data_IF_419971477307
#
_entry.id   IF_419971477307
#
_cell.length_a   1.000
_cell.length_b   1.000
_cell.length_c   1.000
_cell.angle_alpha   90.00
_cell.angle_beta   90.00
_cell.angle_gamma   90.00
#
_symmetry.space_group_name_H-M   'P 1'
#
loop_
_entity.id
_entity.type
_entity.pdbx_description
1 polymer ?
#
# COMPACT_ATOMS: atom_id res chain seq x y z
N UNK A 1 6.86 13.66 -14.12
CA UNK A 1 5.59 13.05 -13.54
C UNK A 1 5.98 12.19 -12.06
N UNK A 2 6.55 11.75 -12.77
CA UNK A 2 6.30 10.45 -11.09
C UNK A 2 7.26 10.77 -9.66
N UNK A 3 8.57 11.48 -10.04
CA UNK A 3 8.98 11.81 -8.96
C UNK A 3 8.13 13.13 -8.51
N UNK A 4 7.56 13.57 -9.09
CA UNK A 4 6.96 14.97 -8.40
C UNK A 4 5.83 14.52 -7.74
N UNK A 5 4.56 12.94 -8.18
CA UNK A 5 3.81 12.31 -7.11
C UNK A 5 4.43 11.55 -6.17
N UNK A 6 6.03 11.12 -6.08
CA UNK A 6 6.18 10.51 -5.04
C UNK A 6 7.02 11.36 -4.24
N UNK A 7 7.39 12.44 -4.51
CA UNK A 7 7.45 13.29 -3.73
C UNK A 7 6.62 14.12 -2.89
N UNK A 8 5.78 14.65 -3.73
CA UNK A 8 4.32 15.07 -3.07
C UNK A 8 3.25 13.89 -1.92
N UNK A 9 3.83 12.58 -1.87
CA UNK A 9 3.17 11.76 -1.63
C UNK A 9 3.54 11.49 0.16
N UNK A 10 5.60 11.76 -0.41
CA UNK A 10 6.16 11.49 1.06
C UNK A 10 6.16 12.59 1.65
N UNK A 11 6.61 13.92 1.07
CA UNK A 11 6.24 15.10 1.53
C UNK A 11 4.80 15.31 2.65
N UNK A 12 3.35 14.82 1.85
CA UNK A 12 2.56 15.03 2.82
C UNK A 12 1.62 14.22 3.51
N UNK A 13 2.43 13.13 3.38
CA UNK A 13 2.53 11.68 4.82
C UNK A 13 3.49 12.28 5.90
N UNK A 14 4.70 13.04 5.77
CA UNK A 14 5.39 13.17 6.66
C UNK A 14 5.12 14.65 7.30
N UNK A 15 4.88 15.56 6.94
CA UNK A 15 4.13 16.75 7.88
C UNK A 15 2.42 16.43 7.56
N UNK A 16 2.18 15.60 7.54
CA UNK A 16 0.30 15.45 8.13
C UNK A 16 0.55 14.59 9.43
N UNK A 17 1.31 13.63 9.42
CA UNK A 17 1.85 12.64 10.62
C UNK A 17 2.30 13.64 11.64
N UNK A 18 3.27 14.61 11.47
CA UNK A 18 3.88 15.42 12.43
C UNK A 18 2.76 16.26 12.87
N UNK A 19 2.16 17.18 11.94
CA UNK A 19 0.59 17.95 11.91
C UNK A 19 -0.10 16.87 13.18
N UNK A 20 -0.52 15.85 13.27
CA UNK A 20 -1.40 15.41 13.88
C UNK A 20 -0.51 14.83 15.22
N UNK A 21 0.62 14.57 14.93
CA UNK A 21 1.17 14.05 16.58
C UNK A 21 1.51 15.46 17.68
N UNK A 22 1.21 16.43 16.99
CA UNK A 22 1.59 17.54 17.79
C UNK A 22 0.22 17.92 17.64
N UNK A 23 -0.46 18.36 17.21
CA UNK A 23 -2.25 19.02 17.73
C UNK A 23 -3.01 18.34 17.72
N UNK A 24 -3.47 17.08 17.38
CA UNK A 24 -4.42 15.96 17.19
C UNK A 24 -4.76 15.44 18.67
N UNK A 25 -5.65 15.90 19.30
CA UNK A 25 -6.35 15.10 20.32
C UNK A 25 -7.10 13.78 19.97
N UNK A 26 -7.14 12.74 21.10
CA UNK A 26 -7.37 11.46 20.59
C UNK A 26 -9.11 11.63 21.52
N UNK A 27 -9.64 11.90 20.55
CA UNK A 27 -11.28 12.67 20.54
C UNK A 27 -12.10 11.54 19.83
N UNK A 28 -12.33 10.39 20.18
CA UNK A 28 -13.59 9.20 19.45
C UNK A 28 -15.21 10.42 18.81
N UNK A 29 -15.08 11.23 19.81
CA UNK A 29 -16.85 11.88 19.45
C UNK A 29 -16.03 12.65 18.60
N UNK A 30 -15.17 13.17 17.79
CA UNK A 30 -14.33 14.39 17.10
C UNK A 30 -15.06 13.61 15.95
N UNK A 31 -15.35 14.37 14.44
CA UNK A 31 -15.46 14.19 13.32
C UNK A 31 -13.93 14.14 12.66
N UNK A 32 -13.20 15.65 13.17
CA UNK A 32 -12.32 15.38 12.72
C UNK A 32 -10.63 14.57 12.89
N UNK A 33 -11.10 14.41 14.09
CA UNK A 33 -10.29 13.21 14.82
C UNK A 33 -10.04 11.91 13.37
N UNK A 34 -11.44 11.49 12.98
CA UNK A 34 -11.54 10.49 12.11
C UNK A 34 -11.18 10.76 10.70
N UNK A 35 -11.29 12.39 10.12
CA UNK A 35 -10.91 12.78 9.41
C UNK A 35 -9.39 12.68 8.93
N UNK A 36 -7.94 13.04 10.09
CA UNK A 36 -7.47 12.54 10.28
C UNK A 36 -6.69 11.43 10.31
N UNK A 37 -7.27 10.55 10.94
CA UNK A 37 -7.17 8.93 10.46
C UNK A 37 -7.03 8.51 9.13
N UNK A 38 -8.02 8.61 8.57
CA UNK A 38 -8.37 8.15 7.42
C UNK A 38 -7.71 8.91 6.45
N UNK A 39 -7.55 10.15 6.33
CA UNK A 39 -6.08 10.55 5.56
C UNK A 39 -4.98 10.30 5.77
N UNK A 40 -4.47 10.50 7.00
CA UNK A 40 -2.92 9.21 7.39
C UNK A 40 -3.30 8.52 6.85
N UNK A 41 -4.13 7.18 6.93
CA UNK A 41 -4.00 6.16 6.26
C UNK A 41 -3.98 5.82 4.86
N UNK A 42 -4.77 6.82 4.30
CA UNK A 42 -4.69 7.14 2.43
C UNK A 42 -3.45 7.45 2.18
N UNK A 43 -2.86 8.17 2.97
CA UNK A 43 -1.05 8.83 2.63
C UNK A 43 -0.29 7.64 3.22
N UNK A 44 -0.10 6.73 3.97
CA UNK A 44 0.24 5.60 4.25
C UNK A 44 0.01 4.58 3.08
N UNK A 45 -1.35 4.43 2.34
CA UNK A 45 -1.00 3.87 1.27
C UNK A 45 -0.73 4.43 -0.13
N UNK A 46 -0.78 5.57 -0.31
CA UNK A 46 0.25 6.32 -1.12
C UNK A 46 1.90 6.08 -0.78
N UNK A 47 2.39 5.93 0.06
CA UNK A 47 3.82 5.40 -0.04
C UNK A 47 3.76 4.03 -0.40
N UNK A 48 2.97 3.16 -0.02
CA UNK A 48 3.23 1.83 -0.68
C UNK A 48 3.05 1.70 -2.12
N UNK A 49 1.69 2.59 -2.81
CA UNK A 49 1.82 3.10 -4.06
C UNK A 49 3.01 3.24 -5.06
N UNK A 50 3.75 4.23 -4.14
CA UNK A 50 4.68 4.60 -4.76
C UNK A 50 6.16 3.40 -4.67
N UNK A 51 6.23 2.97 -4.05
CA UNK A 51 6.68 1.48 -3.35
C UNK A 51 6.72 0.97 -4.62
N UNK A 52 5.54 0.76 -5.15
CA UNK A 52 5.05 -0.50 -6.05
C UNK A 52 4.99 0.18 -7.45
N UNK A 53 4.72 1.44 -7.34
CA UNK A 53 5.24 1.91 -9.15
C UNK A 53 6.76 1.69 -9.30
N UNK A 54 7.37 1.90 -7.97
CA UNK A 54 9.18 1.83 -8.23
C UNK A 54 9.88 0.67 -8.89
N UNK A 55 8.98 -0.29 -8.26
CA UNK A 55 9.15 -1.88 -8.76
C UNK A 55 8.98 -1.85 -10.05
N UNK A 56 8.04 -1.21 -10.85
CA UNK A 56 7.98 -1.20 -12.10
C UNK A 56 8.52 -0.15 -13.29
N UNK A 57 9.51 0.24 -12.23
CA UNK A 57 10.26 1.58 -13.43
C UNK A 57 9.63 3.00 -13.98
N UNK A 58 8.58 2.89 -12.78
CA UNK A 58 7.80 4.05 -13.29
C UNK A 58 8.14 5.55 -12.65
N UNK A 59 8.71 5.39 -11.47
CA UNK A 59 8.56 6.41 -10.50
C UNK A 59 9.68 7.74 -11.50
N UNK A 60 10.63 7.13 -11.73
CA UNK A 60 12.16 7.86 -12.20
C UNK A 60 12.72 7.08 -13.67
N UNK A 61 13.21 7.82 -14.82
CA UNK A 61 13.83 7.22 -15.62
C UNK A 61 14.76 6.69 -15.06
N UNK A 62 15.78 7.41 -13.88
CA UNK A 62 17.33 7.02 -13.37
C UNK A 62 16.86 6.04 -12.49
N UNK A 63 17.28 4.38 -13.00
CA UNK A 63 17.20 3.46 -12.10
C UNK A 63 17.79 3.53 -10.51
N UNK A 64 18.56 4.29 -10.44
CA UNK A 64 19.18 4.73 -9.00
C UNK A 64 18.01 5.69 -8.45
N UNK A 65 17.42 6.75 -8.53
CA UNK A 65 16.63 7.74 -8.21
C UNK A 65 14.87 6.47 -7.91
N UNK A 66 14.89 5.79 -9.19
CA UNK A 66 13.93 5.47 -8.89
C UNK A 66 13.79 4.07 -7.82
N UNK A 67 14.56 3.55 -7.55
CA UNK A 67 14.99 2.28 -6.39
C UNK A 67 15.55 2.97 -5.09
N UNK A 68 15.80 4.30 -5.23
CA UNK A 68 15.64 4.86 -3.84
C UNK A 68 14.86 5.62 -3.13
N UNK A 69 14.45 6.21 -4.41
CA UNK A 69 12.23 6.54 -3.89
C UNK A 69 11.67 4.99 -3.38
N UNK A 70 11.87 3.95 -4.01
CA UNK A 70 10.96 3.19 -4.03
C UNK A 70 11.30 2.57 -2.36
N UNK A 71 12.95 2.17 -1.71
CA UNK A 71 13.10 1.61 -0.79
C UNK A 71 13.38 2.81 0.65
N UNK A 72 13.26 4.31 -0.05
CA UNK A 72 12.56 5.17 0.99
C UNK A 72 11.24 4.99 1.12
N UNK A 73 9.93 4.96 0.65
CA UNK A 73 8.80 4.66 0.33
C UNK A 73 8.35 3.11 1.47
N UNK A 74 9.21 2.19 0.73
CA UNK A 74 8.76 0.94 2.05
C UNK A 74 9.58 1.07 3.16
N UNK A 75 10.50 1.74 3.65
CA UNK A 75 10.93 1.98 4.52
C UNK A 75 10.02 2.41 5.92
N UNK A 76 9.79 3.90 5.19
CA UNK A 76 8.81 4.37 5.68
C UNK A 76 7.12 4.11 6.18
N UNK A 77 6.40 3.67 4.98
CA UNK A 77 5.69 2.92 5.06
C UNK A 77 5.30 1.65 6.69
N UNK A 78 6.63 0.91 5.92
CA UNK A 78 6.01 -0.47 7.17
C UNK A 78 7.75 -1.35 7.86
N UNK A 79 8.86 -0.10 7.54
CA UNK A 79 9.99 -0.55 7.64
C UNK A 79 10.44 -2.09 6.16
N UNK A 80 9.77 -2.38 5.81
CA UNK A 80 9.93 -3.25 4.43
C UNK A 80 11.36 -3.38 3.35
N UNK A 81 12.17 -4.12 3.50
CA UNK A 81 12.69 -4.79 2.38
C UNK A 81 12.58 -4.24 0.62
N UNK A 82 13.01 -3.35 0.38
CA UNK A 82 12.54 -2.91 -0.82
C UNK A 82 12.99 -4.47 -2.32
N UNK A 83 14.06 -4.75 -1.57
CA UNK A 83 14.27 -5.72 -2.85
C UNK A 83 13.91 -7.09 -2.93
N UNK A 84 13.67 -7.30 -1.21
CA UNK A 84 12.58 -8.60 -1.36
C UNK A 84 10.97 -8.60 -1.73
N UNK A 85 10.42 -6.89 -1.35
CA UNK A 85 8.99 -6.85 -1.83
C UNK A 85 9.26 -6.99 -3.02
N UNK A 86 9.88 -6.35 -3.99
CA UNK A 86 10.03 -5.98 -5.36
C UNK A 86 9.94 -7.43 -5.88
N UNK A 87 11.03 -8.66 -5.28
CA UNK A 87 10.87 -10.09 -6.15
C UNK A 87 9.92 -10.51 -5.44
N UNK A 88 9.02 -10.35 -4.51
CA UNK A 88 8.08 -11.31 -4.12
C UNK A 88 6.54 -10.23 -5.37
N UNK A 89 6.44 -9.34 -5.48
CA UNK A 89 5.82 -8.59 -6.70
C UNK A 89 5.67 -8.84 -7.88
N UNK A 90 7.08 -9.19 -8.52
CA UNK A 90 7.19 -9.97 -9.81
C UNK A 90 7.05 -11.12 -9.68
N UNK A 91 6.72 -12.12 -8.79
CA UNK A 91 6.26 -13.57 -8.40
C UNK A 91 4.89 -13.46 -8.76
N UNK A 92 3.76 -12.48 -8.05
CA UNK A 92 2.82 -12.50 -7.85
C UNK A 92 1.94 -12.05 -9.26
N UNK A 93 2.74 -11.30 -10.34
CA UNK A 93 3.15 -10.66 -11.69
C UNK A 93 3.01 -12.13 -12.44
N UNK A 94 3.78 -13.04 -12.47
CA UNK A 94 4.44 -14.35 -13.21
C UNK A 94 3.49 -15.01 -13.11
N UNK A 95 2.55 -15.49 -12.08
CA UNK A 95 1.69 -16.29 -11.66
C UNK A 95 0.72 -15.87 -10.59
N UNK A 96 -0.09 -15.36 -10.85
CA UNK A 96 -1.24 -14.62 -10.95
C UNK A 96 -2.12 -15.62 -10.45
N UNK A 97 -3.14 -15.13 -9.21
CA UNK A 97 -4.14 -16.73 -8.42
C UNK A 97 -3.58 -18.14 -8.94
N UNK A 98 -2.25 -18.45 -8.84
CA UNK A 98 -1.92 -19.58 -7.92
C UNK A 98 -1.30 -19.89 -6.70
N UNK A 99 -0.66 -21.18 -6.81
CA UNK A 99 -0.39 -21.60 -5.62
C UNK A 99 1.38 -21.28 -6.02
N UNK A 100 1.71 -20.14 -6.66
CA UNK A 100 3.04 -20.19 -6.74
C UNK A 100 3.03 -18.58 -5.86
N UNK A 101 1.66 -17.71 -6.42
CA UNK A 101 2.03 -16.33 -6.10
C UNK A 101 1.96 -16.40 -4.53
N UNK A 102 2.87 -15.93 -4.18
CA UNK A 102 2.75 -15.16 -2.62
C UNK A 102 2.02 -14.21 -1.98
N UNK A 103 1.13 -13.58 -2.76
CA UNK A 103 -0.33 -12.95 -2.25
C UNK A 103 -1.14 -13.80 -2.39
N UNK A 104 -1.46 -14.91 -3.08
CA UNK A 104 -2.72 -15.77 -3.32
C UNK A 104 -2.95 -16.57 -2.20
N UNK A 105 -3.94 -16.97 -2.01
CA UNK A 105 -4.43 -18.23 -1.12
C UNK A 105 -4.98 -19.57 -1.58
N UNK A 106 -5.08 -20.64 -1.89
CA UNK A 106 -6.14 -21.79 -2.43
C UNK A 106 -6.45 -22.51 -1.24
N UNK A 107 -6.24 -21.87 -0.39
CA UNK A 107 -7.14 -22.27 1.42
C UNK A 107 -8.17 -21.37 1.12
N UNK A 108 -8.52 -21.19 2.57
CA UNK A 108 -9.65 -20.39 3.25
C UNK A 108 -9.47 -18.81 2.61
N UNK A 109 -10.31 -18.36 2.19
CA UNK A 109 -10.54 -17.15 1.73
C UNK A 109 -11.60 -16.11 2.15
N UNK A 110 -11.17 -16.23 3.61
CA UNK A 110 -12.15 -15.08 4.58
C UNK A 110 -11.29 -13.81 4.59
N UNK A 111 -11.74 -12.69 4.13
CA UNK A 111 -11.36 -11.80 4.58
C UNK A 111 -9.60 -11.41 5.35
N UNK A 112 -10.06 -11.86 7.01
CA UNK A 112 -8.86 -11.70 7.95
C UNK A 112 -7.84 -12.93 7.62
N UNK A 113 -8.54 -13.97 7.31
CA UNK A 113 -7.95 -15.02 7.16
C UNK A 113 -6.57 -15.39 6.58
N UNK A 114 -6.64 -14.40 4.80
CA UNK A 114 -5.90 -14.48 4.07
C UNK A 114 -5.72 -13.32 4.17
N UNK A 115 -5.71 -12.08 4.71
CA UNK A 115 -4.96 -10.69 5.10
C UNK A 115 -3.57 -11.26 6.03
N UNK A 116 -3.70 -12.56 7.35
CA UNK A 116 -3.19 -12.54 7.90
C UNK A 116 -2.09 -12.94 7.49
N UNK A 117 -2.72 -14.33 6.49
CA UNK A 117 -1.34 -15.15 5.59
C UNK A 117 -0.75 -14.19 4.84
N UNK A 118 -1.72 -13.40 3.89
CA UNK A 118 -0.77 -12.43 3.06
C UNK A 118 0.29 -11.74 4.05
N UNK A 119 -0.09 -10.97 4.75
CA UNK A 119 0.79 -10.34 6.36
C UNK A 119 1.82 -11.27 6.70
N UNK A 120 1.88 -12.16 6.45
CA UNK A 120 2.80 -13.16 7.16
C UNK A 120 4.32 -13.72 6.20
N UNK A 121 4.33 -13.11 4.99
CA UNK A 121 4.55 -13.59 3.67
C UNK A 121 5.71 -11.81 3.67
N UNK A 122 5.30 -11.29 4.08
CA UNK A 122 6.01 -9.60 3.89
C UNK A 122 7.05 -9.43 5.25
N UNK A 123 6.34 -10.19 6.77
CA UNK A 123 6.83 -9.89 7.97
C UNK A 123 8.18 -10.46 8.15
N UNK A 124 8.99 -9.65 8.85
CA UNK A 124 10.55 -10.48 9.02
C UNK A 124 10.52 -9.47 10.42
N UNK A 125 11.61 -10.70 11.07
CA UNK A 125 12.08 -9.91 12.33
C UNK A 125 12.65 -8.70 12.68
N UNK A 126 13.50 -7.94 11.24
CA UNK A 126 14.53 -6.84 11.12
C UNK A 126 13.05 -6.27 10.60
N UNK A 127 12.52 -5.93 10.36
CA UNK A 127 10.95 -5.06 10.11
C UNK A 127 10.51 -5.13 11.20
N UNK A 128 10.37 -5.72 12.30
CA UNK A 128 9.85 -5.93 13.45
C UNK A 128 10.68 -4.63 14.60
N UNK A 129 11.89 -5.69 14.45
CA UNK A 129 12.96 -4.14 15.31
C UNK A 129 13.19 -2.76 14.94
N UNK A 130 13.48 -2.98 13.36
CA UNK A 130 13.54 -1.45 12.68
C UNK A 130 12.35 -0.40 13.32
N UNK A 131 11.14 -0.97 12.85
CA UNK A 131 10.02 -0.69 13.60
C UNK A 131 9.46 -0.25 15.18
N UNK A 132 9.99 -1.19 16.20
CA UNK A 132 10.16 -1.02 17.17
C UNK A 132 11.24 -0.29 17.57
N UNK A 133 11.93 0.01 17.08
CA UNK A 133 13.35 1.17 17.32
C UNK A 133 13.19 2.44 16.80
N UNK A 134 12.24 2.49 15.64
CA UNK A 134 11.26 4.28 15.16
C UNK A 134 10.30 4.15 16.51
N UNK A 135 9.81 3.59 16.88
CA UNK A 135 8.10 3.61 18.17
C UNK A 135 9.42 4.46 19.25
N UNK A 136 10.37 3.33 19.66
CA UNK A 136 10.60 3.79 20.84
C UNK A 136 11.75 5.36 20.92
N UNK A 137 12.35 5.33 19.50
CA UNK A 137 12.65 7.30 19.00
C UNK A 137 11.29 8.06 19.23
N UNK A 138 10.63 7.62 18.57
CA UNK A 138 9.13 8.66 18.67
C UNK A 138 9.11 8.86 20.59
N UNK A 139 9.14 7.79 21.62
CA UNK A 139 8.39 8.30 22.65
C UNK A 139 9.27 9.30 23.10
N UNK A 140 10.68 9.60 22.56
CA UNK A 140 11.49 10.94 23.21
C UNK A 140 10.75 11.91 23.31
N UNK A 141 9.75 12.11 22.18
CA UNK A 141 8.86 13.14 21.78
C UNK A 141 7.31 13.24 22.38
N UNK A 142 6.51 12.14 21.95
CA UNK A 142 5.18 11.51 22.00
C UNK A 142 4.52 11.16 22.93
N UNK A 143 3.88 10.56 23.50
CA UNK A 143 3.32 9.48 24.11
C UNK A 143 2.54 8.46 23.45
N UNK A 144 2.99 7.34 24.29
CA UNK A 144 2.54 6.33 23.63
C UNK A 144 0.99 5.81 22.95
N UNK A 145 0.15 6.58 23.35
CA UNK A 145 -1.25 6.50 23.37
C UNK A 145 -1.10 7.27 21.84
N UNK A 146 -0.52 8.40 21.48
CA UNK A 146 -0.77 8.59 20.41
C UNK A 146 -0.04 8.61 18.94
N UNK A 147 1.10 7.50 19.61
CA UNK A 147 1.79 7.21 18.72
C UNK A 147 1.35 5.74 18.30
N UNK A 148 0.97 5.23 18.93
CA UNK A 148 -0.05 3.81 18.78
C UNK A 148 -1.56 4.77 18.11
N UNK A 149 -1.84 5.46 17.96
CA UNK A 149 -3.84 5.56 17.57
C UNK A 149 -3.19 6.72 16.36
N UNK A 150 -2.23 7.67 16.35
CA UNK A 150 -2.05 8.52 15.23
C UNK A 150 -1.15 8.24 13.92
N UNK A 151 -0.15 6.86 14.44
CA UNK A 151 0.82 6.37 13.58
C UNK A 151 0.97 5.07 13.27
N UNK A 152 0.52 4.24 14.23
CA UNK A 152 0.48 2.85 14.18
C UNK A 152 -1.08 1.93 13.38
N UNK A 153 -1.72 2.82 13.85
CA UNK A 153 -3.09 2.61 13.42
C UNK A 153 -3.37 2.60 12.06
N UNK A 154 -3.44 3.90 11.39
CA UNK A 154 -3.30 4.48 10.12
C UNK A 154 -2.59 3.56 9.40
N UNK A 155 -1.41 3.01 9.68
CA UNK A 155 -0.01 2.15 9.05
C UNK A 155 -1.12 0.42 8.72
N UNK A 156 -1.60 -0.01 9.83
CA UNK A 156 -2.47 -1.07 9.49
C UNK A 156 -3.58 -1.02 9.19
N UNK A 157 -4.36 -0.07 9.20
CA UNK A 157 -5.67 0.02 8.36
C UNK A 157 -5.31 0.58 6.76
N UNK A 158 -3.95 0.99 6.06
CA UNK A 158 -3.70 1.04 5.08
C UNK A 158 -3.46 -0.19 4.78
N UNK A 159 -2.58 -1.31 5.22
CA UNK A 159 -2.75 -2.75 4.65
C UNK A 159 -3.74 -3.30 4.57
N UNK A 160 -4.91 -2.87 5.04
CA UNK A 160 -6.59 -3.44 4.98
C UNK A 160 -7.07 -3.04 3.46
N UNK A 161 -7.00 -1.59 3.30
CA UNK A 161 -6.99 -1.09 2.08
C UNK A 161 -6.41 -1.61 1.14
N UNK A 162 -4.90 -1.42 1.31
CA UNK A 162 -4.22 -2.40 0.41
C UNK A 162 -4.32 -3.81 -0.14
N UNK A 163 -4.83 -4.62 0.94
CA UNK A 163 -4.54 -5.61 0.59
C UNK A 163 -6.50 -6.09 -0.07
N UNK A 164 -7.27 -5.13 0.37
CA UNK A 164 -8.35 -5.13 -0.08
C UNK A 164 -8.96 -4.81 -1.31
N UNK A 165 -8.31 -3.74 -2.13
CA UNK A 165 -7.99 -3.40 -3.26
C UNK A 165 -7.14 -4.23 -4.44
N UNK A 166 -5.94 -4.91 -3.93
CA UNK A 166 -5.21 -5.22 -4.58
C UNK A 166 -4.94 -6.80 -4.38
N UNK A 167 -5.27 -7.17 -3.98
CA UNK A 167 -5.63 -9.08 -3.83
C UNK A 167 -7.11 -9.19 -3.28
N UNK A 168 -6.94 -8.80 -2.62
CA UNK A 168 -8.36 -10.01 -2.33
C UNK A 168 -9.91 -9.71 -3.16
N UNK A 169 -10.24 -8.15 -3.61
CA UNK A 169 -10.98 -8.19 -4.75
C UNK A 169 -10.91 -8.75 -5.93
N UNK A 170 -9.77 -8.19 -6.09
CA UNK A 170 -9.18 -8.76 -7.62
C UNK A 170 -9.13 -10.45 -8.01
N UNK A 171 -8.27 -10.95 -7.09
CA UNK A 171 -7.87 -12.77 -7.08
C UNK A 171 -8.86 -13.52 -6.80
N UNK A 172 -10.02 -13.26 -6.07
CA UNK A 172 -10.69 -14.39 -4.82
C UNK A 172 -11.24 -14.81 -5.39
N UNK A 173 -11.73 -16.21 -5.66
CA UNK A 173 -12.65 -17.01 -6.14
C UNK A 173 -14.19 -16.35 -6.53
N UNK A 174 -15.06 -17.20 -7.65
CA UNK A 174 -14.74 -17.79 -8.92
C UNK A 174 -14.02 -17.01 -9.77
N UNK A 175 -13.33 -17.42 -10.21
CA UNK A 175 -12.61 -16.66 -11.58
C UNK A 175 -12.90 -17.40 -12.42
N UNK A 176 -13.63 -16.13 -13.66
CA UNK A 176 -13.85 -16.21 -14.75
C UNK A 176 -13.09 -15.87 -15.76
N UNK A 177 -13.91 -16.34 -17.13
CA UNK A 177 -12.98 -16.12 -18.43
C UNK A 177 -12.37 -14.81 -18.45
N UNK A 178 -13.44 -13.60 -18.25
CA UNK A 178 -12.84 -12.28 -18.40
C UNK A 178 -11.68 -11.87 -17.48
N UNK A 179 -11.40 -12.63 -16.82
CA UNK A 179 -10.15 -12.23 -15.73
C UNK A 179 -9.13 -13.42 -16.29
N UNK A 180 -8.72 -13.76 -17.04
CA UNK A 180 -8.03 -14.40 -17.46
C UNK A 180 -6.99 -13.46 -18.71
N UNK A 181 -5.75 -13.12 -18.89
CA UNK A 181 -4.82 -14.98 -18.11
C UNK A 181 -4.42 -14.12 -17.09
N UNK A 182 -4.84 -12.99 -16.00
CA UNK A 182 -4.42 -12.61 -15.19
C UNK A 182 -5.02 -12.74 -13.80
N UNK A 183 -6.14 -13.87 -14.26
CA UNK A 183 -6.93 -13.76 -12.88
C UNK A 183 -7.44 -13.32 -11.73
N UNK A 184 -7.36 -11.59 -12.72
CA UNK A 184 -7.70 -10.15 -11.91
C UNK A 184 -8.90 -9.61 -12.58
N UNK A 185 -9.53 -8.83 -11.25
CA UNK A 185 -10.62 -8.17 -11.66
C UNK A 185 -10.51 -7.06 -11.58
N UNK A 186 -11.32 -5.76 -12.49
CA UNK A 186 -11.00 -4.29 -12.09
C UNK A 186 -12.21 -4.23 -11.39
N UNK A 187 -11.85 -2.85 -10.20
CA UNK A 187 -13.40 -2.43 -9.93
C UNK A 187 -14.39 -1.30 -11.05
N UNK A 188 -15.30 -1.63 -10.66
CA UNK A 188 -16.40 -0.99 -11.24
C UNK A 188 -16.92 0.86 -10.88
N UNK A 189 -15.65 1.10 -9.65
CA UNK A 189 -15.98 2.89 -9.37
C UNK A 189 -15.93 3.61 -10.36
N UNK A 190 -15.99 4.90 -10.43
CA UNK A 190 -15.57 5.72 -11.53
C UNK A 190 -14.36 6.51 -10.75
N UNK A 191 -13.80 7.28 -11.43
CA UNK A 191 -12.21 7.24 -11.16
C UNK A 191 -12.35 8.10 -10.08
N UNK A 192 -13.06 9.28 -9.72
CA UNK A 192 -12.78 9.76 -8.81
C UNK A 192 -12.62 8.63 -7.52
N UNK A 193 -13.71 7.66 -6.99
CA UNK A 193 -13.82 6.82 -5.84
C UNK A 193 -12.69 5.98 -6.24
N UNK A 194 -12.33 5.74 -7.74
CA UNK A 194 -11.10 4.70 -7.85
C UNK A 194 -9.83 5.21 -7.04
N UNK A 195 -9.53 6.63 -7.25
CA UNK A 195 -8.63 6.95 -6.40
C UNK A 195 -8.46 7.55 -5.01
N UNK A 196 -9.66 7.49 -4.75
CA UNK A 196 -10.01 7.89 -3.51
C UNK A 196 -10.33 6.52 -2.56
N UNK A 197 -10.10 5.94 -2.88
CA UNK A 197 -10.28 4.73 -1.96
C UNK A 197 -8.94 3.67 -2.53
N UNK A 198 -8.24 3.77 -3.20
CA UNK A 198 -6.98 3.11 -3.14
C UNK A 198 -5.46 3.85 -4.65
N UNK A 199 -6.02 5.14 -4.88
CA UNK A 199 -4.52 5.48 -5.69
C UNK A 199 -5.19 4.49 -7.28
N UNK A 200 -6.33 4.79 -7.91
CA UNK A 200 -6.44 3.84 -8.84
C UNK A 200 -5.72 1.97 -8.31
N UNK A 201 -5.37 1.56 -7.23
CA UNK A 201 -5.31 0.26 -7.02
C UNK A 201 -5.85 -1.09 -7.40
N UNK A 202 -7.51 -0.81 -7.42
CA UNK A 202 -8.18 -0.80 -7.96
C UNK A 202 -8.68 -1.72 -9.08
N UNK A 203 -8.26 -0.69 -10.34
CA UNK A 203 -7.88 -0.83 -11.73
C UNK A 203 -6.54 -2.22 -12.13
N UNK A 204 -6.95 -3.25 -10.93
CA UNK A 204 -6.37 -4.24 -11.13
C UNK A 204 -5.80 -5.14 -12.29
N UNK A 205 -6.60 -5.72 -13.01
CA UNK A 205 -6.78 -6.03 -13.81
C UNK A 205 -5.68 -5.03 -15.31
N UNK A 206 -5.91 -3.85 -15.12
CA UNK A 206 -5.44 -3.00 -16.46
C UNK A 206 -3.67 -2.94 -15.80
N UNK A 207 -3.38 -3.31 -14.57
CA UNK A 207 -2.55 -3.15 -13.40
C UNK A 207 -1.71 -4.08 -14.28
N UNK A 208 -2.02 -5.53 -14.21
CA UNK A 208 -1.41 -7.01 -14.76
C UNK A 208 -1.16 -7.00 -16.37
N UNK A 209 -2.71 -5.78 -17.03
CA UNK A 209 -2.19 -6.04 -18.81
C UNK A 209 -0.61 -5.06 -18.85
N UNK A 210 -0.64 -3.90 -18.36
CA UNK A 210 -0.04 -3.00 -18.70
C UNK A 210 1.13 -2.41 -17.19
N UNK A 211 1.73 -3.56 -16.66
CA UNK A 211 2.57 -3.11 -15.53
C UNK A 211 3.68 -1.89 -15.15
N UNK A 212 4.13 -1.21 -16.44
CA UNK A 212 4.61 -0.14 -16.68
C UNK A 212 3.57 1.22 -16.86
N UNK A 213 2.20 1.21 -16.36
CA UNK A 213 1.52 1.98 -16.16
C UNK A 213 1.34 2.74 -15.27
N UNK A 214 1.79 3.91 -15.00
CA UNK A 214 2.02 4.09 -13.56
C UNK A 214 0.75 4.53 -13.26
N UNK A 215 0.27 4.44 -11.40
CA UNK A 215 -0.98 4.45 -10.80
C UNK A 215 -1.76 5.98 -11.41
N UNK A 216 -1.04 7.10 -11.30
CA UNK A 216 -1.96 8.57 -11.91
C UNK A 216 -2.27 7.93 -13.02
N UNK A 217 -2.10 6.89 -13.90
CA UNK A 217 -2.08 6.73 -15.23
C UNK A 217 -3.17 5.77 -15.74
N UNK A 218 -3.44 4.70 -15.16
CA UNK A 218 -4.09 3.56 -15.26
C UNK A 218 -5.89 3.73 -15.23
N UNK A 219 -6.04 5.04 -15.22
CA UNK A 219 -7.55 5.33 -15.21
C UNK A 219 -7.69 5.86 -16.69
N UNK A 220 -6.47 6.00 -17.67
CA UNK A 220 -6.97 6.15 -19.03
C UNK A 220 -6.56 4.81 -19.77
N UNK A 221 -6.15 3.65 -19.37
CA UNK A 221 -6.38 2.47 -19.74
C UNK A 221 -7.34 1.01 -19.50
N UNK A 222 -8.61 1.71 -18.49
CA UNK A 222 -9.55 1.44 -17.96
C UNK A 222 -10.72 0.97 -18.89
N UNK A 223 -10.92 -0.52 -18.86
CA UNK A 223 -11.64 -0.96 -20.02
C UNK A 223 -12.96 -1.05 -19.56
#
# INVERSE_FOLDING_TARGET
>A
MGIFYAIVILVSWGLHLIYILLNQDIDLSSFWFWLHLLLQTWLFTGLFITAHDAMHGTVAKNKFINNALGALSSILYAGLWYPKLMAKHYLHHLDPGTAKDPDYTTGNQNFFVWWFQFMKQYLTIWQILIMAGLFNIGLIWFDEKQLIVLWIVPSVLSTFQLFYFGTYVPHRLPHTDVMNPHKARSQRHNHFMALLTCYFFGYHYEHHESPRTPWWRLYTIKR
#
